data_IF_101608515517
#
_entry.id   IF_101608515517
#
_cell.length_a   1.000
_cell.length_b   1.000
_cell.length_c   1.000
_cell.angle_alpha   90.00
_cell.angle_beta   90.00
_cell.angle_gamma   90.00
#
_symmetry.space_group_name_H-M   'P 1'
#
loop_
_entity.id
_entity.type
_entity.pdbx_description
1 polymer ?
#
# COMPACT_ATOMS: atom_id res chain seq x y z
N UNK A 1 -13.55 15.42 -10.41
CA UNK A 1 -13.67 14.64 -9.57
C UNK A 1 -13.34 14.75 -8.39
N UNK A 2 -12.31 15.55 -8.00
CA UNK A 2 -11.39 15.52 -6.84
C UNK A 2 -11.61 16.74 -6.41
N UNK A 3 -11.53 17.10 -5.01
CA UNK A 3 -10.50 18.38 -4.45
C UNK A 3 -9.38 18.64 -3.53
N UNK A 4 -8.60 19.37 -3.38
CA UNK A 4 -7.15 19.39 -2.53
C UNK A 4 -7.96 20.75 -1.32
N UNK A 5 -7.53 20.30 -0.48
CA UNK A 5 -7.54 21.25 1.15
C UNK A 5 -7.04 20.73 2.03
N UNK A 6 -7.27 22.28 2.54
CA UNK A 6 -6.11 22.27 3.89
C UNK A 6 -7.10 21.13 5.32
N UNK A 7 -6.01 20.04 5.38
CA UNK A 7 -6.21 18.90 6.53
C UNK A 7 -5.08 19.33 7.99
N UNK A 8 -5.79 19.28 8.61
CA UNK A 8 -5.75 19.85 10.49
C UNK A 8 -4.21 18.99 10.85
N UNK A 9 -3.34 19.36 10.91
CA UNK A 9 -1.93 17.87 11.41
C UNK A 9 -1.42 17.91 10.22
N UNK A 10 -1.81 17.55 8.73
CA UNK A 10 -1.60 16.74 7.54
C UNK A 10 -1.06 17.46 6.24
N UNK A 11 -1.14 19.03 6.36
CA UNK A 11 -1.22 19.98 5.39
C UNK A 11 -2.43 19.52 4.63
N UNK A 12 -2.44 19.01 3.52
CA UNK A 12 -3.53 19.36 1.96
C UNK A 12 -3.74 17.77 2.08
N UNK A 13 -4.75 17.52 1.59
CA UNK A 13 -5.58 16.33 1.58
C UNK A 13 -6.45 16.50 0.04
N UNK A 14 -7.20 14.93 -0.16
CA UNK A 14 -7.37 14.85 -1.32
C UNK A 14 -9.00 14.42 -1.19
N UNK A 15 -10.00 15.34 -1.92
CA UNK A 15 -11.58 15.09 -1.05
C UNK A 15 -12.48 14.21 -2.21
N UNK A 16 -13.05 13.68 -2.19
CA UNK A 16 -14.24 13.27 -3.65
C UNK A 16 -15.56 14.34 -3.66
N UNK A 17 -14.92 14.65 -4.70
CA UNK A 17 -16.10 15.86 -4.94
C UNK A 17 -17.45 15.74 -5.44
N UNK A 18 -17.81 14.40 -5.14
CA UNK A 18 -19.07 13.40 -5.90
C UNK A 18 -18.52 11.84 -5.46
N UNK A 19 -19.89 11.18 -4.93
CA UNK A 19 -19.57 10.12 -4.38
C UNK A 19 -19.22 8.72 -5.48
N UNK A 20 -17.97 8.17 -4.94
CA UNK A 20 -17.24 7.54 -6.10
C UNK A 20 -17.58 6.06 -5.34
N UNK A 21 -18.41 5.03 -6.38
CA UNK A 21 -18.09 3.64 -6.29
C UNK A 21 -17.27 2.77 -6.41
N UNK A 22 -17.17 1.90 -5.26
CA UNK A 22 -16.33 0.93 -5.34
C UNK A 22 -15.86 0.53 -6.49
N UNK A 23 -14.47 -0.12 -7.20
CA UNK A 23 -13.45 -0.50 -7.73
C UNK A 23 -13.67 0.77 -8.82
N UNK A 24 -14.09 2.18 -8.84
CA UNK A 24 -13.46 3.06 -9.99
C UNK A 24 -12.22 3.89 -9.54
N UNK A 25 -11.73 3.66 -10.59
CA UNK A 25 -10.58 3.83 -11.01
C UNK A 25 -10.15 5.64 -11.02
N UNK A 26 -9.96 6.36 -9.28
CA UNK A 26 -9.96 7.48 -9.28
C UNK A 26 -8.77 8.27 -9.88
N UNK A 27 -7.49 7.84 -10.46
CA UNK A 27 -6.83 8.22 -10.90
C UNK A 27 -5.25 7.51 -11.50
N UNK A 28 -5.11 8.11 -12.88
CA UNK A 28 -4.00 7.33 -13.16
C UNK A 28 -2.79 8.49 -13.28
N UNK A 29 -1.83 8.24 -12.54
CA UNK A 29 -0.64 9.28 -12.12
C UNK A 29 0.47 8.71 -13.21
N UNK A 30 1.23 9.99 -13.72
CA UNK A 30 2.52 9.41 -14.91
C UNK A 30 3.48 9.64 -13.92
N UNK A 31 4.54 9.09 -13.98
CA UNK A 31 6.00 9.41 -12.78
C UNK A 31 6.65 10.82 -13.95
N UNK A 32 7.16 11.82 -13.18
CA UNK A 32 7.89 12.78 -13.42
C UNK A 32 9.12 12.29 -13.56
N UNK A 33 9.90 11.67 -12.10
CA UNK A 33 10.32 11.02 -11.72
C UNK A 33 11.14 9.80 -11.71
N UNK A 34 11.69 9.30 -12.26
CA UNK A 34 12.03 7.34 -12.03
C UNK A 34 13.79 7.68 -11.45
N UNK A 35 13.79 6.56 -10.35
CA UNK A 35 15.29 6.27 -10.21
C UNK A 35 15.37 4.58 -9.78
N UNK A 36 16.31 4.26 -10.82
CA UNK A 36 16.42 2.83 -10.83
C UNK A 36 17.80 2.17 -10.06
N UNK A 37 17.78 1.49 -10.03
CA UNK A 37 19.11 0.86 -9.38
C UNK A 37 20.73 1.29 -9.93
N UNK A 38 20.18 0.79 -11.26
CA UNK A 38 21.32 0.75 -12.00
C UNK A 38 21.44 2.47 -12.51
N UNK A 39 20.79 3.44 -11.77
CA UNK A 39 21.08 5.16 -11.37
C UNK A 39 21.78 5.89 -10.52
N UNK A 40 22.52 6.26 -11.12
CA UNK A 40 23.03 7.37 -9.84
C UNK A 40 21.81 8.86 -9.09
N UNK A 41 22.14 8.88 -8.35
CA UNK A 41 20.87 10.33 -7.82
C UNK A 41 21.13 11.30 -8.33
N UNK A 42 22.01 11.38 -9.78
CA UNK A 42 22.59 12.66 -10.45
C UNK A 42 21.41 12.65 -11.42
N UNK A 43 20.86 11.71 -11.87
CA UNK A 43 19.62 11.03 -12.69
C UNK A 43 18.00 11.91 -12.14
N UNK A 44 18.18 12.07 -11.20
CA UNK A 44 17.06 12.61 -10.51
C UNK A 44 16.93 14.49 -10.67
N UNK A 45 17.94 15.13 -10.87
CA UNK A 45 18.56 16.70 -11.04
C UNK A 45 18.13 16.75 -12.12
N UNK A 46 18.87 15.66 -13.77
CA UNK A 46 18.41 15.58 -14.82
C UNK A 46 16.87 15.53 -15.38
N UNK A 47 16.48 14.97 -15.01
CA UNK A 47 14.69 14.56 -15.31
C UNK A 47 13.98 15.75 -14.89
N UNK A 48 14.64 16.44 -13.54
CA UNK A 48 13.71 17.29 -12.97
C UNK A 48 14.02 18.69 -14.17
N UNK A 49 15.22 18.72 -14.50
CA UNK A 49 15.64 20.05 -15.43
C UNK A 49 14.69 19.54 -16.36
N UNK A 50 14.30 18.51 -17.21
CA UNK A 50 13.58 18.53 -18.27
C UNK A 50 11.94 18.40 -17.80
N UNK A 51 11.65 18.51 -16.74
CA UNK A 51 10.09 18.77 -16.24
C UNK A 51 9.43 20.35 -16.79
N UNK A 52 8.32 20.50 -17.50
CA UNK A 52 7.67 21.45 -17.86
C UNK A 52 7.14 22.29 -16.91
N UNK A 53 7.20 23.39 -17.28
CA UNK A 53 7.06 24.53 -15.82
C UNK A 53 5.56 24.26 -15.28
N UNK A 54 4.54 23.86 -16.19
CA UNK A 54 3.27 23.67 -15.73
C UNK A 54 3.00 22.23 -14.97
N UNK A 55 4.23 21.90 -14.81
CA UNK A 55 4.09 20.74 -13.92
C UNK A 55 5.02 20.69 -12.58
N UNK A 56 6.02 21.82 -13.14
CA UNK A 56 7.01 22.09 -11.56
C UNK A 56 6.28 22.45 -10.23
N UNK A 57 4.84 23.43 -10.75
CA UNK A 57 4.57 23.90 -9.17
C UNK A 57 3.79 22.90 -8.67
N UNK A 58 3.41 21.69 -8.86
CA UNK A 58 2.68 20.33 -8.50
C UNK A 58 3.54 19.98 -7.72
N UNK A 59 5.14 19.63 -8.18
CA UNK A 59 5.76 18.56 -7.69
C UNK A 59 6.37 19.53 -6.94
N UNK A 60 7.14 21.13 -6.84
CA UNK A 60 7.18 21.64 -6.37
C UNK A 60 6.67 22.07 -4.74
N UNK A 61 5.40 22.08 -4.41
CA UNK A 61 4.73 22.32 -3.12
C UNK A 61 3.86 20.71 -2.78
N UNK A 62 4.94 19.91 -2.85
CA UNK A 62 4.65 18.50 -2.49
C UNK A 62 5.60 18.74 -0.80
N UNK A 63 4.97 17.84 0.13
CA UNK A 63 5.02 17.50 1.44
C UNK A 63 6.99 17.28 1.55
N UNK A 64 7.40 17.67 2.18
CA UNK A 64 8.97 17.40 2.86
C UNK A 64 8.84 17.27 4.51
N UNK A 65 9.38 15.83 4.92
CA UNK A 65 9.79 15.37 6.13
C UNK A 65 11.63 16.30 5.97
N UNK A 66 11.37 17.22 7.35
CA UNK A 66 12.87 17.68 7.68
C UNK A 66 13.44 16.86 8.32
N UNK A 67 13.05 16.13 9.19
CA UNK A 67 13.93 15.33 10.23
C UNK A 67 14.37 14.64 9.69
N UNK A 68 13.94 13.71 8.26
CA UNK A 68 15.24 13.00 7.85
C UNK A 68 16.08 13.59 6.93
N UNK A 69 16.95 14.90 7.67
CA UNK A 69 18.16 15.75 6.87
C UNK A 69 19.40 14.98 7.82
N UNK A 70 19.29 14.06 7.76
CA UNK A 70 20.83 13.69 8.36
C UNK A 70 21.84 13.80 7.67
N UNK A 71 23.16 13.77 8.98
CA UNK A 71 24.49 14.17 8.13
C UNK A 71 24.79 13.55 6.91
N UNK A 72 24.65 12.04 6.29
CA UNK A 72 24.42 11.68 5.38
C UNK A 72 24.24 12.67 4.28
N UNK A 73 22.86 12.93 3.96
CA UNK A 73 22.65 14.27 2.90
C UNK A 73 23.01 15.26 2.84
N UNK A 74 23.58 15.91 4.28
CA UNK A 74 24.49 17.15 3.97
C UNK A 74 25.38 16.57 3.58
N UNK A 75 26.62 14.88 4.13
CA UNK A 75 27.40 14.88 2.96
C UNK A 75 27.36 14.60 1.35
N UNK A 76 26.28 13.53 1.21
CA UNK A 76 26.01 13.83 -0.18
C UNK A 76 26.31 15.23 -0.95
N UNK A 77 25.08 16.38 0.17
CA UNK A 77 24.91 17.39 -0.98
C UNK A 77 25.67 17.55 -1.23
N UNK A 78 27.05 18.45 -0.27
CA UNK A 78 28.40 18.67 -0.04
C UNK A 78 29.43 17.65 -1.36
N UNK A 79 29.05 16.55 -1.76
CA UNK A 79 29.68 15.97 -2.20
C UNK A 79 29.08 16.27 -3.92
N UNK A 80 28.18 15.93 -3.83
CA UNK A 80 27.43 16.41 -5.07
C UNK A 80 27.54 18.20 -5.58
N UNK A 81 27.68 19.20 -4.44
CA UNK A 81 28.04 20.22 -5.05
C UNK A 81 29.74 20.24 -5.02
N UNK A 82 30.26 19.61 -4.56
CA UNK A 82 31.78 19.19 -5.19
C UNK A 82 32.21 18.84 -6.67
N UNK A 83 31.36 17.95 -6.83
CA UNK A 83 31.44 17.29 -8.52
C UNK A 83 30.66 18.33 -9.40
N UNK A 84 29.37 18.87 -9.01
CA UNK A 84 29.03 19.85 -10.06
C UNK A 84 28.44 20.98 -9.08
N UNK A 85 29.14 22.06 -9.22
CA UNK A 85 29.48 23.22 -8.26
C UNK A 85 28.76 24.52 -8.67
N UNK A 86 27.35 24.06 -9.76
CA UNK A 86 26.38 25.01 -10.14
C UNK A 86 25.11 24.24 -10.04
N UNK A 87 25.00 23.29 -9.02
CA UNK A 87 23.83 22.90 -8.20
C UNK A 87 23.25 23.36 -7.09
N UNK A 88 22.63 24.42 -7.76
CA UNK A 88 21.93 25.37 -6.69
C UNK A 88 20.78 24.57 -5.61
N UNK A 89 20.73 25.43 -4.24
CA UNK A 89 19.40 24.91 -3.55
C UNK A 89 18.33 24.33 -3.88
N UNK A 90 18.06 24.87 -5.15
CA UNK A 90 16.50 23.90 -5.47
C UNK A 90 17.00 22.58 -5.73
N UNK A 91 18.17 22.02 -6.00
CA UNK A 91 18.91 20.67 -6.51
C UNK A 91 18.46 19.79 -5.05
N UNK A 92 18.49 20.53 -4.32
CA UNK A 92 18.33 19.45 -2.64
C UNK A 92 16.77 19.66 -2.52
N UNK A 93 16.25 20.74 -2.66
CA UNK A 93 14.77 20.45 -2.59
C UNK A 93 14.19 19.13 -3.45
N UNK A 94 14.49 19.06 -4.75
CA UNK A 94 13.95 18.22 -5.33
C UNK A 94 14.57 16.87 -5.23
N UNK A 95 15.61 16.71 -4.55
CA UNK A 95 15.89 15.22 -4.00
C UNK A 95 15.02 14.96 -2.47
N UNK A 96 14.95 16.17 -1.74
CA UNK A 96 14.04 15.92 -0.91
C UNK A 96 12.40 15.71 -0.92
N UNK A 97 12.40 15.94 -1.98
CA UNK A 97 10.81 15.72 -2.46
C UNK A 97 10.34 14.81 -2.82
N UNK A 98 11.73 13.72 -3.57
CA UNK A 98 11.43 12.52 -3.88
C UNK A 98 11.88 11.81 -2.92
N UNK A 99 12.43 11.82 -2.23
CA UNK A 99 12.45 11.03 -1.37
C UNK A 99 11.74 10.61 -0.08
N UNK A 100 10.70 11.79 0.01
CA UNK A 100 10.06 11.94 0.60
C UNK A 100 8.53 11.28 0.05
N UNK A 101 8.50 11.42 -1.16
CA UNK A 101 7.07 10.83 -1.79
C UNK A 101 7.07 10.24 -3.26
N UNK A 102 8.34 9.32 -3.17
CA UNK A 102 8.97 8.40 -4.00
C UNK A 102 7.68 7.07 -3.67
N UNK A 103 6.80 6.37 -4.76
CA UNK A 103 6.73 4.97 -4.67
C UNK A 103 7.62 3.91 -5.10
N UNK A 104 7.94 2.77 -4.32
CA UNK A 104 8.00 1.46 -5.44
C UNK A 104 7.30 1.02 -6.51
N UNK A 105 7.59 0.80 -7.37
CA UNK A 105 7.09 0.23 -8.74
C UNK A 105 7.72 -1.18 -9.09
N UNK A 106 8.43 -1.67 -8.06
CA UNK A 106 8.84 -3.05 -8.52
C UNK A 106 10.63 -2.82 -9.62
N UNK A 107 11.03 -4.14 -8.38
CA UNK A 107 12.33 -4.38 -9.60
C UNK A 107 13.31 -3.11 -8.46
N UNK A 108 13.27 -2.58 -7.65
CA UNK A 108 14.04 -1.60 -7.22
C UNK A 108 14.19 -0.51 -7.87
N UNK A 109 12.71 0.12 -8.48
CA UNK A 109 12.88 1.21 -8.83
C UNK A 109 12.05 1.75 -8.56
N UNK A 110 12.30 3.26 -7.76
CA UNK A 110 11.70 4.43 -7.26
C UNK A 110 10.92 5.38 -8.74
N UNK A 111 9.36 5.73 -8.25
CA UNK A 111 9.13 6.58 -9.25
C UNK A 111 8.06 7.78 -8.62
N UNK A 112 8.31 9.34 -8.38
CA UNK A 112 7.28 9.96 -8.50
C UNK A 112 6.27 10.32 -9.11
N UNK A 113 4.95 10.54 -8.47
CA UNK A 113 3.55 10.87 -9.57
C UNK A 113 3.08 11.68 -8.13
N UNK A 114 2.83 12.93 -8.71
CA UNK A 114 2.72 13.92 -7.89
C UNK A 114 1.20 14.47 -7.45
N UNK A 115 0.41 13.33 -8.08
CA UNK A 115 -1.16 13.35 -7.69
C UNK A 115 -1.43 12.59 -7.12
N UNK A 116 -0.97 11.52 -7.05
CA UNK A 116 -0.96 10.03 -6.26
C UNK A 116 -0.15 10.43 -4.49
N UNK A 117 0.97 11.17 -4.49
CA UNK A 117 1.73 12.00 -3.55
C UNK A 117 0.82 12.87 -2.79
N UNK A 118 -0.33 13.34 -2.98
CA UNK A 118 -1.13 13.98 -2.19
C UNK A 118 -2.18 13.48 -1.52
N UNK A 119 -2.27 12.00 -1.92
CA UNK A 119 -3.57 11.16 -1.13
C UNK A 119 -2.87 11.34 0.50
N UNK A 120 -3.58 11.22 1.22
CA UNK A 120 -2.98 11.35 3.05
C UNK A 120 -2.99 9.54 3.12
N UNK A 121 -2.66 9.16 4.62
CA UNK A 121 -2.70 8.27 4.74
C UNK A 121 -4.10 8.03 6.03
N UNK A 122 -4.32 6.52 5.85
CA UNK A 122 -5.27 5.84 7.23
C UNK A 122 -4.87 4.74 7.12
N UNK A 123 -4.87 4.03 8.74
CA UNK A 123 -4.94 2.84 8.90
C UNK A 123 -5.88 1.84 8.34
N UNK A 124 -7.16 2.60 8.19
CA UNK A 124 -8.00 1.86 7.72
C UNK A 124 -8.75 2.32 6.60
N UNK A 125 -7.76 1.96 4.89
CA UNK A 125 -7.95 3.25 3.98
C UNK A 125 -8.95 2.96 3.08
N UNK A 126 -9.46 3.81 2.55
CA UNK A 126 -11.14 3.73 1.58
C UNK A 126 -10.58 3.67 0.02
N UNK A 127 -8.83 3.94 -0.12
CA UNK A 127 -8.35 3.53 -1.78
C UNK A 127 -6.69 2.91 -1.62
N UNK A 128 -6.51 2.08 -2.71
CA UNK A 128 -5.63 1.70 -2.62
C UNK A 128 -4.76 1.79 -3.87
N UNK A 129 -3.17 1.83 -4.08
CA UNK A 129 -2.86 2.55 -5.13
C UNK A 129 -1.74 1.39 -5.59
N UNK A 130 -1.50 0.87 -6.74
CA UNK A 130 -0.65 0.32 -7.79
C UNK A 130 -0.37 0.42 -8.99
N UNK A 131 0.92 0.09 -9.51
CA UNK A 131 1.54 0.61 -10.51
C UNK A 131 0.95 -0.98 -11.41
N UNK A 132 0.55 -0.18 -12.65
CA UNK A 132 0.48 -0.78 -13.73
C UNK A 132 1.12 -0.50 -15.26
N UNK A 133 1.55 -2.01 -15.11
CA UNK A 133 2.65 -1.83 -16.21
C UNK A 133 2.04 -1.67 -17.75
N UNK A 134 0.92 -1.93 -18.06
CA UNK A 134 -0.02 -2.23 -19.25
C UNK A 134 -0.36 -0.71 -20.03
N UNK A 135 -0.11 0.78 -18.84
CA UNK A 135 -0.96 1.89 -18.92
C UNK A 135 0.38 2.75 -18.74
N UNK A 136 1.63 1.78 -17.81
CA UNK A 136 2.57 3.10 -17.43
C UNK A 136 2.13 4.32 -16.87
N UNK A 137 1.03 3.74 -15.53
CA UNK A 137 0.92 4.61 -14.57
C UNK A 137 0.25 4.05 -13.16
N UNK A 138 0.89 5.03 -12.20
CA UNK A 138 0.38 4.30 -10.94
C UNK A 138 -1.03 5.01 -10.54
N UNK A 139 -1.89 3.85 -10.45
CA UNK A 139 -3.53 3.58 -10.51
C UNK A 139 -3.27 3.66 -8.76
N UNK A 140 -4.92 4.70 -8.43
CA UNK A 140 -5.65 4.79 -7.20
C UNK A 140 -7.13 3.96 -8.12
N UNK A 141 -7.81 3.10 -7.12
CA UNK A 141 -8.99 2.72 -7.21
C UNK A 141 -9.35 2.98 -5.75
N UNK A 142 -10.88 2.87 -5.71
CA UNK A 142 -11.88 2.87 -4.74
C UNK A 142 -11.68 1.41 -4.05
N UNK A 143 -11.37 0.96 -2.68
CA UNK A 143 -11.77 -0.13 -2.39
C UNK A 143 -13.19 -0.42 -1.55
N UNK A 144 -13.42 0.73 -1.49
CA UNK A 144 -15.37 0.77 -1.40
C UNK A 144 -15.60 1.76 -1.47
N UNK A 145 -17.10 2.01 -1.19
CA UNK A 145 -17.92 3.32 -1.98
C UNK A 145 -17.47 4.54 -1.05
N UNK A 146 -16.90 5.73 -1.78
CA UNK A 146 -16.41 6.79 -0.60
C UNK A 146 -17.42 8.13 -1.61
N UNK A 147 -18.56 8.59 -0.17
CA UNK A 147 -18.94 9.41 0.12
C UNK A 147 -18.63 10.86 -0.49
N UNK A 148 -19.50 12.24 -0.76
CA UNK A 148 -19.25 13.27 -1.44
C UNK A 148 -18.52 14.15 0.14
N UNK A 149 -17.27 14.70 -0.29
CA UNK A 149 -16.46 15.35 0.75
C UNK A 149 -15.63 14.00 1.72
N UNK A 150 -15.78 13.14 1.39
CA UNK A 150 -15.40 12.60 2.03
C UNK A 150 -13.45 12.35 1.59
N UNK A 151 -12.40 12.07 2.73
CA UNK A 151 -11.11 12.05 1.88
C UNK A 151 -10.76 10.44 1.53
N UNK A 152 -10.06 10.62 0.58
CA UNK A 152 -9.75 10.02 -0.09
C UNK A 152 -7.97 9.74 0.39
N UNK A 153 -8.05 8.34 1.25
CA UNK A 153 -7.04 7.55 1.74
C UNK A 153 -6.42 6.60 1.19
N UNK A 154 -4.87 6.51 1.60
CA UNK A 154 -4.43 4.98 1.10
C UNK A 154 -3.09 4.78 2.68
N UNK A 155 -2.87 3.44 2.45
CA UNK A 155 -1.59 3.31 3.37
C UNK A 155 -0.50 3.18 3.21
N UNK A 156 0.14 3.79 4.02
CA UNK A 156 1.45 4.09 3.87
C UNK A 156 2.70 2.84 4.53
N UNK A 157 1.72 2.27 5.63
CA UNK A 157 2.53 1.03 6.29
C UNK A 157 2.65 -0.09 5.22
N UNK A 158 4.00 -0.80 5.47
CA UNK A 158 4.08 -1.73 4.80
C UNK A 158 3.18 -3.56 4.85
N UNK A 159 2.58 -2.94 6.00
CA UNK A 159 2.12 -4.23 6.35
C UNK A 159 0.59 -3.87 7.08
N UNK A 160 -0.23 -4.26 6.86
CA UNK A 160 -1.69 -3.84 7.18
C UNK A 160 -2.30 -4.83 8.64
N UNK A 161 -3.36 -4.36 9.66
CA UNK A 161 -3.27 -5.22 10.79
C UNK A 161 -2.21 -5.14 11.74
N UNK A 162 -0.82 -3.95 11.69
CA UNK A 162 -0.24 -4.08 12.78
C UNK A 162 -0.73 -3.56 14.05
N UNK A 163 -0.71 -3.64 15.29
CA UNK A 163 -0.93 -3.22 16.03
C UNK A 163 -0.38 -1.21 16.70
N UNK A 164 -1.60 -0.46 17.54
CA UNK A 164 -1.31 0.80 17.11
C UNK A 164 -0.01 1.11 17.18
N UNK A 165 1.46 0.79 18.22
CA UNK A 165 2.53 1.59 19.05
C UNK A 165 3.11 1.34 17.65
N UNK A 166 3.49 0.22 16.67
CA UNK A 166 4.57 0.24 16.02
C UNK A 166 4.17 0.61 14.69
N UNK A 167 3.13 0.83 14.46
CA UNK A 167 2.40 2.09 13.33
C UNK A 167 2.06 3.71 13.70
N UNK A 168 1.95 4.30 14.79
CA UNK A 168 2.78 5.32 15.04
C UNK A 168 3.88 5.87 15.10
N UNK A 169 4.86 4.86 15.45
CA UNK A 169 6.06 5.21 15.52
C UNK A 169 6.58 5.79 14.44
N UNK A 170 6.30 4.41 13.69
CA UNK A 170 6.51 4.09 12.00
C UNK A 170 6.31 5.42 11.22
N UNK A 171 4.94 6.15 11.10
CA UNK A 171 4.92 7.18 10.58
C UNK A 171 5.62 8.29 11.15
N UNK A 172 5.06 8.50 12.76
CA UNK A 172 5.95 9.52 12.96
C UNK A 172 7.81 9.69 12.80
N UNK A 173 8.22 8.64 12.78
CA UNK A 173 9.60 8.65 12.30
C UNK A 173 9.81 9.23 10.65
N UNK A 174 9.06 8.24 9.72
CA UNK A 174 8.78 7.86 8.44
C UNK A 174 8.35 9.28 8.13
N UNK A 175 7.36 9.96 7.97
CA UNK A 175 6.50 11.15 7.66
C UNK A 175 6.23 12.06 8.61
N UNK A 176 6.85 12.10 10.04
CA UNK A 176 6.26 13.41 10.51
C UNK A 176 5.18 13.77 10.94
N UNK A 177 4.53 12.55 10.87
CA UNK A 177 2.33 13.12 11.53
C UNK A 177 2.41 11.96 12.69
N UNK A 178 1.55 12.26 13.15
CA UNK A 178 1.05 11.38 14.51
C UNK A 178 -0.49 11.01 13.45
N UNK A 179 -1.07 9.94 13.32
CA UNK A 179 -2.04 9.21 12.63
C UNK A 179 -3.50 9.55 13.73
N UNK A 180 -4.48 9.95 13.23
CA UNK A 180 -5.87 10.03 14.07
C UNK A 180 -6.91 9.59 13.11
N UNK A 181 -6.67 8.57 11.95
CA UNK A 181 -7.96 7.98 11.81
C UNK A 181 -8.30 6.92 12.77
N UNK A 182 -10.03 5.98 12.23
CA UNK A 182 -10.42 5.63 13.20
C UNK A 182 -9.93 4.33 13.68
N UNK A 183 -8.58 4.22 13.62
CA UNK A 183 -8.58 2.93 13.86
C UNK A 183 -7.27 3.50 14.78
N UNK A 184 -6.86 4.31 14.78
CA UNK A 184 -6.11 5.25 16.18
C UNK A 184 -6.46 6.00 17.18
N UNK A 185 -7.78 6.59 16.60
CA UNK A 185 -8.21 7.22 17.56
C UNK A 185 -9.87 7.91 17.42
N UNK A 186 -10.32 7.96 18.42
CA UNK A 186 -11.44 7.79 18.26
C UNK A 186 -12.54 6.81 19.19
N UNK A 187 -13.84 6.67 18.72
CA UNK A 187 -14.84 5.83 19.61
C UNK A 187 -14.32 3.92 19.47
N UNK A 188 -13.47 4.35 18.47
CA UNK A 188 -13.58 2.38 17.83
C UNK A 188 -12.04 2.21 17.97
N UNK A 189 -11.27 3.29 18.36
CA UNK A 189 -10.14 2.82 18.51
C UNK A 189 -9.52 1.83 19.22
N UNK A 190 -9.98 1.90 20.69
CA UNK A 190 -9.76 0.67 21.00
C UNK A 190 -10.07 -0.70 20.93
N UNK A 191 -11.16 -0.52 20.40
CA UNK A 191 -12.18 -2.09 19.70
C UNK A 191 -11.18 -2.84 18.48
N UNK A 192 -11.18 -1.79 17.89
CA UNK A 192 -9.36 -1.39 16.69
C UNK A 192 -8.49 -2.53 17.35
N UNK A 193 -7.87 -1.53 18.11
CA UNK A 193 -6.55 -2.63 18.83
C UNK A 193 -6.93 -3.86 19.30
N UNK A 194 -7.94 -4.00 20.12
CA UNK A 194 -7.92 -4.88 21.11
C UNK A 194 -7.89 -6.32 19.43
N UNK A 195 -8.52 -6.29 18.50
CA UNK A 195 -8.76 -6.98 17.57
C UNK A 195 -7.12 -7.25 16.31
N UNK A 196 -6.66 -6.22 16.48
CA UNK A 196 -5.24 -6.52 16.23
C UNK A 196 -4.57 -7.43 17.08
N UNK A 197 -4.53 -6.87 18.12
CA UNK A 197 -3.56 -7.15 19.51
C UNK A 197 -4.27 -8.91 19.28
N UNK A 198 -5.04 -9.33 19.50
CA UNK A 198 -5.72 -10.69 19.21
C UNK A 198 -5.19 -10.94 18.30
N UNK A 199 -5.60 -10.51 17.04
CA UNK A 199 -4.72 -11.00 15.76
C UNK A 199 -3.72 -11.41 15.82
N UNK A 200 -2.43 -10.47 16.34
CA UNK A 200 -1.10 -10.47 17.17
C UNK A 200 -0.69 -12.00 18.04
N UNK A 201 -1.59 -11.91 18.89
CA UNK A 201 -1.34 -13.28 20.01
C UNK A 201 -1.54 -14.88 18.83
N UNK A 202 -2.74 -14.81 18.37
CA UNK A 202 -2.36 -16.05 17.10
C UNK A 202 -1.67 -16.35 16.30
N UNK A 203 -1.47 -14.86 15.74
CA UNK A 203 0.14 -15.15 14.55
C UNK A 203 1.35 -15.56 15.16
N UNK A 204 1.74 -14.92 16.29
CA UNK A 204 2.52 -15.68 17.13
C UNK A 204 2.64 -16.94 18.09
N UNK A 205 1.59 -17.15 18.37
CA UNK A 205 1.24 -18.30 18.75
C UNK A 205 1.28 -19.28 17.75
N UNK A 206 0.86 -19.28 16.60
CA UNK A 206 0.78 -20.71 15.33
C UNK A 206 2.91 -20.72 14.97
N UNK A 207 3.42 -19.16 14.71
CA UNK A 207 4.86 -19.23 14.62
C UNK A 207 5.54 -19.76 15.61
N UNK A 208 5.33 -20.09 16.77
CA UNK A 208 6.03 -20.44 17.86
C UNK A 208 5.77 -22.04 17.80
N UNK A 209 4.85 -22.44 17.57
CA UNK A 209 4.25 -24.13 17.34
C UNK A 209 5.28 -24.44 16.22
N UNK A 210 5.46 -23.48 14.93
CA UNK A 210 6.09 -24.38 13.96
C UNK A 210 7.42 -23.99 13.79
N UNK A 211 7.80 -22.88 14.93
CA UNK A 211 9.81 -22.18 14.86
C UNK A 211 10.55 -23.54 15.57
N UNK A 212 9.72 -24.66 16.60
CA UNK A 212 10.36 -25.24 17.36
C UNK A 212 10.47 -26.74 16.87
N UNK A 213 9.84 -27.53 16.10
CA UNK A 213 9.75 -28.91 15.76
C UNK A 213 10.97 -29.30 14.38
N UNK A 214 12.07 -30.11 14.82
CA UNK A 214 12.40 -30.65 14.09
C UNK A 214 11.57 -31.26 12.77
N UNK A 215 11.96 -30.84 11.76
CA UNK A 215 11.36 -30.67 10.31
C UNK A 215 10.57 -32.24 9.63
N UNK A 216 10.77 -33.17 10.54
CA UNK A 216 10.65 -34.34 10.25
C UNK A 216 9.50 -35.31 11.33
N UNK A 217 9.05 -33.46 11.70
CA UNK A 217 7.44 -34.53 13.12
C UNK A 217 6.13 -33.79 12.52
N UNK A 218 6.48 -32.65 11.90
CA UNK A 218 5.19 -31.77 11.56
C UNK A 218 4.35 -32.54 11.03
N UNK A 219 3.03 -32.81 11.48
CA UNK A 219 2.18 -33.80 10.56
C UNK A 219 1.39 -32.54 9.42
N UNK A 220 1.56 -33.20 8.36
CA UNK A 220 1.24 -31.78 7.30
C UNK A 220 -0.09 -31.35 7.05
N UNK A 221 -0.94 -32.68 7.45
CA UNK A 221 -2.71 -32.36 8.05
C UNK A 221 -2.85 -31.39 9.01
N UNK A 222 -2.19 -31.54 10.34
CA UNK A 222 -2.72 -30.48 11.05
C UNK A 222 -1.53 -29.59 10.78
N UNK A 223 -0.48 -29.03 10.14
CA UNK A 223 -0.23 -27.73 9.83
C UNK A 223 -0.94 -27.27 8.49
N UNK A 224 -1.48 -27.75 7.84
CA UNK A 224 -2.91 -27.33 6.86
C UNK A 224 -3.70 -26.93 7.37
N UNK A 225 -4.52 -27.49 8.31
CA UNK A 225 -5.51 -27.52 9.08
C UNK A 225 -5.20 -26.01 9.51
N UNK A 226 -3.96 -25.97 10.35
CA UNK A 226 -4.01 -24.81 11.48
C UNK A 226 -3.57 -23.41 10.57
N UNK A 227 -3.33 -23.60 9.39
CA UNK A 227 -2.54 -22.73 8.31
C UNK A 227 -3.69 -21.92 8.13
N UNK A 228 -5.00 -22.82 7.31
CA UNK A 228 -6.09 -22.56 7.49
C UNK A 228 -7.24 -21.82 7.94
N UNK A 229 -7.13 -22.24 9.34
CA UNK A 229 -7.68 -21.46 10.37
C UNK A 229 -7.20 -20.20 10.95
N UNK A 230 -5.60 -19.76 10.72
CA UNK A 230 -5.29 -18.75 10.88
C UNK A 230 -5.47 -17.74 10.00
N UNK A 231 -5.53 -18.12 8.94
CA UNK A 231 -5.75 -17.72 7.65
C UNK A 231 -7.10 -17.14 7.22
N UNK A 232 -7.86 -17.59 7.72
CA UNK A 232 -9.78 -17.16 8.47
C UNK A 232 -9.70 -15.94 9.41
N UNK A 233 -9.07 -16.54 10.01
CA UNK A 233 -9.39 -15.06 11.26
C UNK A 233 -8.34 -14.15 11.37
N UNK A 234 -7.27 -14.08 10.15
CA UNK A 234 -6.99 -12.46 9.29
C UNK A 234 -8.07 -12.28 8.55
N UNK A 235 -8.59 -13.23 7.94
CA UNK A 235 -9.61 -12.56 6.92
C UNK A 235 -11.04 -11.91 7.29
N UNK A 236 -11.51 -12.49 8.34
CA UNK A 236 -12.45 -11.77 9.48
C UNK A 236 -11.66 -10.44 9.92
N UNK A 237 -10.80 -10.29 10.71
CA UNK A 237 -10.03 -9.08 10.70
C UNK A 237 -9.64 -7.94 9.55
N UNK A 238 -9.94 -8.41 8.36
CA UNK A 238 -9.53 -7.16 7.95
C UNK A 238 -11.06 -6.87 7.39
N UNK A 239 -11.79 -7.91 7.34
CA UNK A 239 -13.26 -7.68 7.13
C UNK A 239 -14.00 -6.80 8.51
N UNK A 240 -13.85 -6.92 9.49
CA UNK A 240 -14.11 -6.34 11.10
C UNK A 240 -13.38 -4.96 10.96
N UNK A 241 -12.15 -4.60 10.32
CA UNK A 241 -11.64 -3.73 10.04
C UNK A 241 -12.03 -2.41 8.91
N UNK A 242 -12.63 -3.35 8.23
CA UNK A 242 -13.12 -2.68 6.77
C UNK A 242 -11.74 -2.41 5.75
N UNK A 243 -10.94 -3.05 6.11
CA UNK A 243 -9.31 -2.85 5.18
C UNK A 243 -10.06 -3.67 4.15
N UNK A 244 -9.45 -3.22 2.99
CA UNK A 244 -9.77 -4.29 1.97
C UNK A 244 -8.78 -3.88 0.62
N UNK A 245 -8.63 -4.21 -0.33
CA UNK A 245 -7.43 -4.15 -1.16
C UNK A 245 -6.68 -5.70 -2.35
N UNK A 246 -6.01 -5.31 -2.80
CA UNK A 246 -4.78 -6.56 -3.76
C UNK A 246 -4.62 -7.63 -2.55
N UNK A 247 -3.76 -7.25 -1.10
CA UNK A 247 -3.43 -7.76 -0.54
C UNK A 247 -4.32 -8.56 0.08
N UNK A 248 -5.53 -8.28 0.54
CA UNK A 248 -6.36 -9.17 0.88
C UNK A 248 -6.98 -10.03 -0.26
N UNK A 249 -7.27 -10.15 -1.18
CA UNK A 249 -7.75 -10.02 -2.69
C UNK A 249 -6.94 -11.55 -2.59
N UNK A 250 -5.47 -11.40 -2.85
CA UNK A 250 -4.66 -12.59 -2.76
C UNK A 250 -4.61 -13.33 -1.52
N UNK A 251 -4.69 -12.85 -0.31
CA UNK A 251 -5.05 -13.68 0.66
C UNK A 251 -6.12 -14.52 0.71
N UNK A 252 -7.68 -13.96 0.27
CA UNK A 252 -8.32 -14.78 -0.37
C UNK A 252 -8.35 -16.30 -1.33
N UNK A 253 -7.24 -16.12 -1.92
CA UNK A 253 -7.31 -16.63 -3.61
C UNK A 253 -6.24 -17.72 -2.75
N UNK A 254 -5.32 -17.12 -1.76
CA UNK A 254 -4.34 -18.32 -1.23
C UNK A 254 -4.98 -18.94 -0.30
N UNK A 255 -6.10 -18.50 0.64
CA UNK A 255 -7.18 -19.60 1.70
C UNK A 255 -8.09 -20.61 1.07
N UNK A 256 -8.24 -19.64 -0.13
CA UNK A 256 -9.20 -20.71 -1.32
C UNK A 256 -8.14 -21.88 -1.63
N UNK A 257 -6.95 -21.87 -1.87
CA UNK A 257 -6.19 -22.90 -2.13
C UNK A 257 -5.69 -23.64 -1.43
N UNK A 258 -6.02 -23.54 0.34
CA UNK A 258 -6.28 -24.01 1.20
C UNK A 258 -6.97 -25.03 1.34
N UNK A 259 -8.07 -23.91 1.20
CA UNK A 259 -9.59 -25.05 1.58
C UNK A 259 -9.38 -26.18 0.50
N UNK A 260 -9.33 -25.97 -0.62
CA UNK A 260 -9.50 -27.28 -1.65
C UNK A 260 -8.31 -28.10 -1.36
N UNK A 261 -7.36 -28.15 -0.83
CA UNK A 261 -6.75 -29.53 -0.05
C UNK A 261 -7.29 -30.23 0.72
N UNK A 262 -8.00 -28.68 1.83
CA UNK A 262 -8.77 -29.64 2.87
C UNK A 262 -10.41 -30.10 2.53
N UNK A 263 -10.57 -30.43 1.12
CA UNK A 263 -11.56 -30.92 0.32
C UNK A 263 -12.53 -30.02 0.55
N UNK A 264 -12.38 -29.05 1.17
CA UNK A 264 -14.06 -27.88 1.67
C UNK A 264 -14.01 -27.29 0.13
N UNK A 265 -14.47 -27.57 -1.12
CA UNK A 265 -14.56 -26.98 -2.25
C UNK A 265 -15.82 -26.20 -2.52
N UNK A 266 -16.65 -26.28 -1.35
CA UNK A 266 -17.42 -24.78 -1.32
C UNK A 266 -17.24 -23.90 -1.28
N UNK A 267 -16.69 -23.87 -0.21
CA UNK A 267 -15.69 -22.91 0.62
C UNK A 267 -14.62 -22.19 -0.48
N UNK A 268 -13.77 -23.03 -0.81
CA UNK A 268 -12.68 -22.79 -2.07
C UNK A 268 -13.24 -22.05 -2.89
N UNK A 269 -14.13 -22.41 -3.64
CA UNK A 269 -15.05 -21.57 -4.70
C UNK A 269 -15.82 -20.15 -4.22
N UNK A 270 -16.14 -19.99 -2.78
CA UNK A 270 -16.85 -18.87 -2.41
C UNK A 270 -15.19 -18.12 -2.19
N UNK A 271 -14.39 -18.24 -1.61
CA UNK A 271 -13.25 -17.27 -1.18
C UNK A 271 -12.75 -16.85 -2.32
N UNK A 272 -12.50 -17.78 -3.40
CA UNK A 272 -11.31 -17.13 -4.54
C UNK A 272 -12.63 -16.55 -5.58
N UNK A 273 -14.11 -16.86 -5.59
CA UNK A 273 -14.71 -15.79 -6.64
C UNK A 273 -14.63 -14.50 -5.44
N UNK A 274 -14.48 -14.19 -4.21
CA UNK A 274 -14.57 -13.00 -3.48
C UNK A 274 -13.41 -12.63 -3.79
N UNK A 275 -12.29 -13.15 -3.52
CA UNK A 275 -11.15 -12.52 -4.13
C UNK A 275 -10.97 -11.87 -4.89
N UNK A 276 -11.12 -12.59 -6.13
CA UNK A 276 -11.55 -12.16 -7.76
C UNK A 276 -12.06 -10.98 -7.99
N UNK A 277 -13.01 -10.83 -7.51
CA UNK A 277 -13.56 -9.56 -7.16
C UNK A 277 -13.26 -8.54 -6.76
N UNK A 278 -12.49 -8.53 -5.59
CA UNK A 278 -11.86 -7.65 -4.60
C UNK A 278 -10.46 -7.31 -5.10
N UNK A 279 -9.77 -8.39 -6.05
CA UNK A 279 -8.90 -7.84 -6.67
C UNK A 279 -9.19 -6.95 -7.61
N UNK A 280 -9.82 -7.58 -8.74
CA UNK A 280 -10.74 -6.75 -9.68
C UNK A 280 -10.86 -4.89 -9.16
N UNK A 281 -11.47 -4.67 -7.95
CA UNK A 281 -11.60 -3.77 -7.55
C UNK A 281 -10.47 -2.45 -7.25
N UNK A 282 -9.48 -3.45 -6.95
CA UNK A 282 -7.99 -2.90 -6.07
C UNK A 282 -7.65 -2.15 -7.26
N UNK A 283 -7.46 -2.74 -8.28
CA UNK A 283 -6.43 -2.40 -9.76
C UNK A 283 -7.26 -2.42 -10.82
N UNK A 284 -8.60 -2.64 -11.12
CA UNK A 284 -9.41 -2.57 -12.59
C UNK A 284 -8.64 -4.00 -13.38
N UNK A 285 -9.85 -4.33 -14.40
CA UNK A 285 -9.27 -5.52 -15.33
C UNK A 285 -8.34 -5.16 -16.34
N UNK A 286 -7.79 -4.20 -16.74
CA UNK A 286 -6.74 -3.61 -17.25
C UNK A 286 -5.03 -3.96 -16.65
N UNK A 287 -5.46 -4.28 -15.81
CA UNK A 287 -3.87 -4.55 -14.64
C UNK A 287 -3.38 -5.82 -15.11
N UNK A 288 -2.43 -6.13 -15.30
CA UNK A 288 -1.35 -7.45 -15.01
C UNK A 288 -1.73 -8.32 -13.91
N UNK A 289 -2.08 -7.52 -12.66
CA UNK A 289 -1.95 -8.43 -11.70
C UNK A 289 -3.36 -9.07 -11.39
N UNK A 290 -4.75 -8.51 -12.10
CA UNK A 290 -6.05 -8.94 -11.98
C UNK A 290 -5.85 -10.03 -13.02
N UNK A 291 -5.09 -10.14 -14.55
CA UNK A 291 -5.21 -10.54 -15.16
C UNK A 291 -4.16 -12.13 -14.89
N UNK A 292 -3.48 -11.74 -13.74
CA UNK A 292 -2.75 -13.06 -12.80
C UNK A 292 -3.39 -14.04 -11.98
N UNK A 293 -4.61 -13.11 -11.22
CA UNK A 293 -5.38 -13.63 -10.38
C UNK A 293 -6.37 -14.09 -10.88
N UNK A 294 -7.06 -13.64 -11.91
CA UNK A 294 -7.87 -14.33 -13.24
C UNK A 294 -7.11 -15.67 -13.37
N UNK A 295 -6.57 -15.91 -13.77
CA UNK A 295 -5.60 -17.26 -14.43
C UNK A 295 -5.63 -17.95 -12.89
N UNK A 296 -5.37 -17.63 -12.16
CA UNK A 296 -5.07 -18.61 -11.18
C UNK A 296 -6.72 -19.19 -10.23
N UNK A 297 -7.44 -17.95 -10.31
CA UNK A 297 -9.01 -18.10 -10.13
C UNK A 297 -9.19 -19.42 -10.67
N UNK A 298 -9.25 -19.03 -12.01
CA UNK A 298 -10.03 -20.14 -13.39
C UNK A 298 -9.10 -21.71 -13.06
N UNK A 299 -8.00 -21.57 -12.67
CA UNK A 299 -7.15 -22.98 -12.85
C UNK A 299 -7.89 -23.50 -11.35
N UNK A 300 -8.05 -22.50 -10.06
CA UNK A 300 -8.01 -23.66 -9.09
C UNK A 300 -9.55 -23.71 -9.70
N UNK A 301 -10.59 -23.63 -9.81
CA UNK A 301 -12.40 -23.31 -10.21
C UNK A 301 -12.66 -24.49 -10.81
N UNK A 302 -11.25 -24.80 -11.96
CA UNK A 302 -11.59 -26.32 -12.69
C UNK A 302 -11.31 -27.39 -11.53
N UNK A 303 -10.11 -27.16 -10.32
CA UNK A 303 -9.94 -28.38 -9.65
C UNK A 303 -11.05 -29.11 -9.23
N UNK A 304 -12.04 -27.73 -8.77
CA UNK A 304 -13.05 -27.59 -7.44
C UNK A 304 -14.25 -28.91 -8.47
N UNK A 305 -13.89 -28.95 -9.81
CA UNK A 305 -14.91 -29.42 -10.57
C UNK A 305 -14.99 -30.98 -10.77
N UNK A 306 -14.11 -31.62 -10.02
CA UNK A 306 -13.44 -33.24 -10.23
C UNK A 306 -13.87 -33.45 -9.16
#
# INVERSE_FOLDING_TARGET
MLTVRAVAGKGLGVFAAKPISRGTRILADRALITLSPSDPTGSIVHQYRSIPSAKLKSLLSLSINTTKFGVLSWLEALWQSRSAPHLQPATHGIINIFRNNNFDIGNGVQALFPNVARINHSCVPNAQGNFNTNIDAFTIHATRDIEHDEEITISYLPENLTVRDPRLAMLAEKYNFLCACPACSGERADVSEERRMALHRQLMSFNEAHSKHDADLIDEGEFLEKSFETSLAMLETYEAEGIRGREVATMMINVATLASKLGKSQQARQLALKGLQLDEDAVGKDSEFYENSRKEVEVLLLKLRK
#
